data_IF_174105899261
#
_entry.id   IF_174105899261
#
_cell.length_a   1.000
_cell.length_b   1.000
_cell.length_c   1.000
_cell.angle_alpha   90.00
_cell.angle_beta   90.00
_cell.angle_gamma   90.00
#
_symmetry.space_group_name_H-M   'P 1'
#
loop_
_entity.id
_entity.type
_entity.pdbx_description
1 polymer ?
#
# COMPACT_ATOMS: atom_id res chain seq x y z
N UNK A 1 -11.96 -12.34 36.41
CA UNK A 1 -11.44 -13.18 35.56
C UNK A 1 -11.74 -12.98 34.35
N UNK A 2 -11.71 -11.47 33.61
CA UNK A 2 -12.14 -11.21 32.24
C UNK A 2 -11.71 -11.23 31.33
N UNK A 3 -11.87 -12.58 30.30
CA UNK A 3 -11.78 -12.87 29.05
C UNK A 3 -12.08 -12.01 28.31
N UNK A 4 -10.65 -11.16 27.82
CA UNK A 4 -10.43 -10.66 26.66
C UNK A 4 -10.87 -10.92 25.18
N UNK A 5 -11.84 -10.65 24.48
CA UNK A 5 -12.21 -11.32 23.64
C UNK A 5 -11.72 -10.70 23.03
N UNK A 6 -10.73 -11.49 21.88
CA UNK A 6 -9.95 -11.31 20.80
C UNK A 6 -11.14 -10.97 19.90
N UNK A 7 -10.93 -9.40 18.75
CA UNK A 7 -11.50 -9.25 17.88
C UNK A 7 -11.04 -10.30 16.60
N UNK A 8 -11.96 -11.04 16.35
CA UNK A 8 -12.49 -11.43 14.79
C UNK A 8 -12.10 -10.45 13.62
N UNK A 9 -11.26 -10.42 12.94
CA UNK A 9 -10.68 -9.29 12.43
C UNK A 9 -12.35 -9.42 10.90
N UNK A 10 -12.67 -8.09 10.92
CA UNK A 10 -13.74 -8.15 9.84
C UNK A 10 -12.90 -8.38 8.37
N UNK A 11 -13.49 -8.79 7.26
CA UNK A 11 -12.79 -9.39 6.17
C UNK A 11 -12.34 -7.34 5.48
N UNK A 12 -11.60 -7.52 4.65
CA UNK A 12 -11.50 -6.16 4.26
C UNK A 12 -12.29 -6.16 3.29
N UNK A 13 -12.99 -5.07 3.51
CA UNK A 13 -13.59 -4.35 2.22
C UNK A 13 -13.12 -3.51 1.18
N UNK A 14 -13.08 -4.12 0.25
CA UNK A 14 -12.31 -4.05 -1.20
C UNK A 14 -12.95 -3.08 -2.26
N UNK A 15 -14.01 -2.59 -1.75
CA UNK A 15 -14.68 -0.94 -2.32
C UNK A 15 -14.63 -0.02 -1.52
N UNK A 16 -14.05 -0.13 -0.81
CA UNK A 16 -13.82 1.06 0.44
C UNK A 16 -12.50 1.71 0.11
N UNK A 17 -11.48 0.53 -0.18
CA UNK A 17 -10.47 0.37 -0.82
C UNK A 17 -10.59 1.21 -1.64
N UNK A 18 -10.95 0.74 -2.56
CA UNK A 18 -11.24 1.56 -4.28
C UNK A 18 -11.12 2.57 -4.29
N UNK A 19 -12.81 3.07 -3.43
CA UNK A 19 -13.43 4.49 -3.29
C UNK A 19 -11.81 5.18 -2.90
N UNK A 20 -11.40 5.28 -1.56
CA UNK A 20 -10.86 5.75 -1.07
C UNK A 20 -9.15 5.81 -2.23
N UNK A 21 -8.44 4.90 -3.03
CA UNK A 21 -7.51 5.01 -3.72
C UNK A 21 -8.11 5.75 -4.59
N UNK A 22 -8.86 5.80 -5.87
CA UNK A 22 -9.73 6.80 -6.43
C UNK A 22 -9.70 7.89 -6.19
N UNK A 23 -10.18 8.99 -4.82
CA UNK A 23 -10.39 10.02 -4.42
C UNK A 23 -8.57 10.13 -4.32
N UNK A 24 -7.68 9.61 -3.85
CA UNK A 24 -6.28 10.02 -3.65
C UNK A 24 -5.56 10.07 -4.81
N UNK A 25 -5.95 9.51 -6.06
CA UNK A 25 -5.57 9.79 -7.18
C UNK A 25 -5.73 10.89 -7.80
N UNK A 26 -6.93 11.39 -7.40
CA UNK A 26 -7.39 12.86 -7.65
C UNK A 26 -6.43 14.13 -7.67
N UNK A 27 -5.82 13.77 -6.70
CA UNK A 27 -4.73 14.68 -6.08
C UNK A 27 -3.59 14.77 -6.41
N UNK A 28 -3.07 13.64 -7.60
CA UNK A 28 -1.48 13.56 -8.24
C UNK A 28 -1.32 14.55 -8.75
N UNK A 29 -0.13 15.21 -8.53
CA UNK A 29 0.80 15.41 -8.85
C UNK A 29 1.49 15.27 -10.29
N UNK A 30 1.19 15.09 -11.01
CA UNK A 30 1.68 14.58 -12.65
C UNK A 30 1.42 14.88 -13.96
N UNK A 31 2.36 16.37 -14.06
CA UNK A 31 2.14 16.88 -15.15
C UNK A 31 3.15 16.36 -16.44
N UNK A 32 4.10 15.94 -15.69
CA UNK A 32 5.10 15.46 -17.37
C UNK A 32 4.38 13.96 -17.59
N UNK A 33 4.23 13.13 -17.20
CA UNK A 33 3.81 11.50 -17.49
C UNK A 33 2.19 11.75 -17.81
N UNK A 34 1.93 12.52 -17.29
CA UNK A 34 -0.59 12.62 -17.56
C UNK A 34 -0.44 11.22 -17.34
N UNK A 35 0.18 10.67 -15.71
CA UNK A 35 -0.38 9.26 -15.35
C UNK A 35 -0.50 9.28 -14.14
N UNK A 36 -1.78 9.87 -13.82
CA UNK A 36 -1.97 10.00 -12.37
C UNK A 36 -2.54 8.62 -11.82
N UNK A 37 -1.78 8.27 -10.56
CA UNK A 37 -1.92 6.98 -9.49
C UNK A 37 -2.58 7.56 -8.07
N UNK A 38 -3.27 6.58 -7.89
CA UNK A 38 -3.72 6.44 -6.59
C UNK A 38 -3.63 5.43 -5.55
N UNK A 39 -3.08 5.46 -4.41
CA UNK A 39 -3.36 3.96 -3.83
C UNK A 39 -4.02 4.05 -2.15
N UNK A 40 -4.66 2.88 -1.60
CA UNK A 40 -5.01 3.24 -0.37
C UNK A 40 -5.07 2.04 0.28
N UNK A 41 -4.44 1.44 1.66
CA UNK A 41 -4.46 0.59 2.70
C UNK A 41 -4.96 0.38 3.85
N UNK A 42 -5.73 -0.57 4.28
CA UNK A 42 -6.04 -0.76 5.48
C UNK A 42 -5.04 -0.81 6.77
N UNK A 43 -4.93 -0.11 7.59
CA UNK A 43 -3.96 -0.72 8.70
C UNK A 43 -4.69 -1.75 9.71
N UNK A 44 -3.58 -2.24 10.96
CA UNK A 44 -3.41 -3.43 11.25
C UNK A 44 -4.56 -2.61 12.63
N UNK A 45 -4.80 -1.32 12.91
CA UNK A 45 -6.01 -0.92 13.82
C UNK A 45 -6.77 -0.08 12.81
N UNK A 46 -7.51 -0.22 11.77
CA UNK A 46 -8.37 -0.27 11.23
C UNK A 46 -8.65 1.19 10.56
N UNK A 47 -7.61 1.79 10.49
CA UNK A 47 -7.68 3.56 9.72
C UNK A 47 -7.60 2.86 8.04
N UNK A 48 -7.68 3.89 7.33
CA UNK A 48 -7.24 3.83 5.81
C UNK A 48 -6.40 4.94 5.40
N UNK A 49 -4.99 5.05 5.40
CA UNK A 49 -4.13 5.65 4.74
C UNK A 49 -4.30 5.50 3.23
N UNK A 50 -4.15 6.82 2.72
CA UNK A 50 -3.71 6.73 1.08
C UNK A 50 -2.68 7.43 0.64
N UNK A 51 -2.20 7.41 -1.04
CA UNK A 51 -1.16 8.27 -1.48
C UNK A 51 -1.25 8.68 -2.57
N UNK A 52 -1.14 9.46 -3.60
CA UNK A 52 -1.01 9.78 -4.87
C UNK A 52 0.44 9.95 -5.63
N UNK A 53 0.95 9.82 -6.52
CA UNK A 53 2.48 9.85 -7.10
C UNK A 53 2.32 11.34 -7.19
N UNK A 54 3.80 11.61 -7.36
CA UNK A 54 4.31 12.96 -6.77
C UNK A 54 5.59 13.18 -7.79
N UNK A 55 5.42 14.00 -8.67
CA UNK A 55 6.12 14.03 -9.81
C UNK A 55 7.07 15.30 -9.70
N UNK A 56 8.58 14.79 -10.30
CA UNK A 56 9.59 15.91 -10.11
C UNK A 56 10.32 16.44 -11.08
N UNK A 57 10.90 17.00 -12.08
CA UNK A 57 11.44 17.80 -12.69
C UNK A 57 12.74 16.88 -13.48
N UNK A 58 13.19 16.65 -11.84
CA UNK A 58 14.10 15.28 -12.13
C UNK A 58 13.55 13.92 -11.65
N UNK A 59 13.41 13.09 -12.93
CA UNK A 59 12.38 12.22 -12.61
C UNK A 59 12.79 11.32 -11.78
N UNK A 60 13.90 10.98 -11.05
CA UNK A 60 14.41 9.96 -10.23
C UNK A 60 13.53 10.26 -8.98
N UNK A 61 13.36 11.59 -8.70
CA UNK A 61 12.95 11.85 -7.61
C UNK A 61 11.37 11.94 -7.66
N UNK A 62 10.49 11.01 -8.20
CA UNK A 62 9.23 10.84 -8.47
C UNK A 62 9.24 10.05 -7.45
N UNK A 63 8.08 10.32 -6.71
CA UNK A 63 7.52 9.70 -5.16
C UNK A 63 5.86 8.48 -5.85
N UNK A 64 6.03 7.36 -6.05
CA UNK A 64 4.83 6.81 -6.45
C UNK A 64 3.77 7.01 -5.38
N UNK A 65 2.37 6.90 -5.59
CA UNK A 65 1.22 6.93 -4.64
C UNK A 65 1.36 6.05 -3.32
N UNK A 66 2.55 4.66 -3.70
CA UNK A 66 2.71 3.94 -2.26
C UNK A 66 3.59 4.46 -1.50
N UNK A 67 5.07 5.00 -1.97
CA UNK A 67 5.56 5.85 -0.88
C UNK A 67 5.15 6.66 -0.43
N UNK A 68 4.12 7.95 -0.73
CA UNK A 68 3.35 8.85 -0.10
C UNK A 68 2.04 8.21 1.05
N UNK A 69 1.65 7.20 0.45
CA UNK A 69 1.45 6.02 1.28
C UNK A 69 1.63 5.83 2.66
N UNK A 70 3.09 5.51 2.48
CA UNK A 70 3.61 5.23 3.78
C UNK A 70 4.07 6.10 4.14
N UNK A 71 4.66 7.25 4.01
CA UNK A 71 4.54 8.87 4.73
C UNK A 71 3.34 8.95 5.14
N UNK A 72 2.32 8.74 4.73
CA UNK A 72 0.81 9.24 5.49
C UNK A 72 1.04 8.22 6.80
N UNK A 73 0.94 6.92 6.38
CA UNK A 73 0.90 5.94 7.31
C UNK A 73 1.90 6.36 9.01
N UNK A 74 3.29 6.44 8.87
CA UNK A 74 4.35 7.28 9.76
C UNK A 74 3.75 8.20 10.35
N UNK A 75 3.17 9.22 9.46
CA UNK A 75 2.65 10.62 9.95
C UNK A 75 1.24 10.77 10.94
N UNK A 76 0.44 9.32 10.71
CA UNK A 76 -1.11 9.24 11.32
C UNK A 76 -0.65 8.13 12.38
N UNK A 77 0.79 7.54 12.42
CA UNK A 77 0.18 6.39 14.12
C UNK A 77 1.63 5.73 13.19
N UNK A 78 1.74 5.08 12.52
CA UNK A 78 2.73 3.66 11.88
C UNK A 78 2.00 2.74 12.23
N UNK A 79 2.45 1.37 12.12
CA UNK A 79 1.94 0.05 12.12
C UNK A 79 2.08 -0.74 11.32
N UNK A 80 1.55 -1.83 10.69
CA UNK A 80 1.53 -2.56 9.94
C UNK A 80 0.28 -2.44 8.41
N UNK A 81 0.15 -2.88 7.42
CA UNK A 81 -0.65 -2.73 6.82
C UNK A 81 -1.60 -4.17 6.25
N UNK A 82 -2.25 -4.10 6.29
CA UNK A 82 -3.09 -5.75 6.25
C UNK A 82 -3.87 -6.17 4.81
N UNK A 83 -4.28 -4.49 3.90
CA UNK A 83 -4.72 -4.81 2.61
C UNK A 83 -4.30 -3.75 1.93
N UNK A 84 -4.19 -3.99 0.90
CA UNK A 84 -3.39 -2.90 -0.20
C UNK A 84 -4.56 -2.73 -1.08
N UNK A 85 -4.97 -1.15 -1.85
CA UNK A 85 -5.17 -1.09 -3.38
C UNK A 85 -4.58 -0.17 -4.49
N UNK A 86 -4.51 -0.47 -5.36
CA UNK A 86 -3.78 1.06 -6.36
C UNK A 86 -4.87 0.81 -7.79
N UNK A 87 -4.68 2.13 -8.08
CA UNK A 87 -5.30 2.92 -9.29
C UNK A 87 -4.58 3.15 -9.96
N UNK A 88 -4.62 3.40 -11.39
CA UNK A 88 -4.54 4.27 -11.99
C UNK A 88 -5.56 5.39 -12.70
N UNK A 89 -5.26 6.41 -13.70
CA UNK A 89 -6.19 7.46 -13.82
C UNK A 89 -7.71 7.28 -14.66
N UNK A 90 -7.79 6.26 -14.71
CA UNK A 90 -9.02 5.64 -15.28
C UNK A 90 -9.67 4.58 -14.55
N UNK A 91 -9.31 4.68 -13.18
CA UNK A 91 -9.83 3.79 -12.23
C UNK A 91 -9.11 2.39 -12.11
N UNK A 92 -8.51 2.07 -13.48
CA UNK A 92 -8.41 0.29 -13.27
C UNK A 92 -7.18 -0.29 -12.05
N UNK A 93 -7.45 -1.28 -11.70
CA UNK A 93 -6.27 -1.79 -10.29
C UNK A 93 -4.65 -1.98 -11.42
N UNK A 94 -3.71 -0.86 -10.80
CA UNK A 94 -2.61 -1.16 -11.10
C UNK A 94 -1.45 -1.59 -10.20
N UNK A 95 -0.81 -2.52 -10.84
CA UNK A 95 0.33 -3.02 -9.93
C UNK A 95 1.51 -2.24 -9.87
N UNK A 96 1.67 -2.14 -8.00
CA UNK A 96 2.92 -1.48 -7.41
C UNK A 96 4.25 -2.03 -8.42
N UNK A 97 5.11 -0.97 -9.13
CA UNK A 97 6.66 -1.53 -9.34
C UNK A 97 7.41 -2.14 -7.94
N UNK A 98 8.51 -2.71 -8.59
CA UNK A 98 9.36 -3.53 -7.91
C UNK A 98 9.58 -2.54 -6.59
N UNK A 99 10.02 -0.98 -6.33
CA UNK A 99 10.42 -0.20 -5.33
C UNK A 99 9.13 -0.35 -4.80
N UNK A 100 8.21 -0.34 -5.01
CA UNK A 100 7.03 -0.42 -4.16
C UNK A 100 6.06 -1.39 -3.19
N UNK A 101 6.60 -2.95 -3.85
CA UNK A 101 6.86 -3.79 -3.75
C UNK A 101 7.64 -3.54 -2.70
N UNK A 102 8.79 -3.88 -2.57
CA UNK A 102 9.82 -3.77 -1.37
C UNK A 102 9.18 -2.69 -0.50
N UNK A 103 8.33 -1.63 -0.60
CA UNK A 103 8.65 -0.72 0.29
C UNK A 103 7.17 -1.74 1.08
N UNK A 104 6.07 -1.84 0.56
CA UNK A 104 4.69 -2.12 1.43
C UNK A 104 5.28 -3.48 1.58
N UNK A 105 6.42 -4.71 1.40
CA UNK A 105 7.09 -5.52 1.86
C UNK A 105 7.72 -5.67 3.34
N UNK A 106 8.47 -4.28 3.63
CA UNK A 106 8.60 -4.04 5.32
C UNK A 106 7.81 -3.31 6.17
N UNK A 107 6.80 -3.00 5.95
CA UNK A 107 5.12 -2.44 6.34
C UNK A 107 4.07 -3.23 6.46
N UNK A 108 3.71 -4.61 5.65
CA UNK A 108 3.45 -6.09 5.59
C UNK A 108 2.85 -6.69 7.06
N UNK A 109 1.64 -6.25 7.43
CA UNK A 109 1.06 -7.45 8.34
C UNK A 109 0.95 -9.10 7.61
N UNK A 110 0.96 -9.94 8.42
CA UNK A 110 1.51 -11.02 8.38
C UNK A 110 -0.07 -11.32 7.41
N UNK A 111 -0.02 -11.69 5.79
CA UNK A 111 -1.20 -12.38 5.41
C UNK A 111 -1.56 -11.26 4.67
N UNK A 112 -1.11 -10.30 4.79
CA UNK A 112 -1.69 -8.89 4.11
C UNK A 112 -1.73 -9.32 2.63
N UNK A 113 -2.84 -8.38 2.15
CA UNK A 113 -3.44 -9.14 0.98
C UNK A 113 -3.65 -7.48 -0.48
N UNK A 114 -3.67 -7.99 -1.45
CA UNK A 114 -3.53 -6.82 -2.41
C UNK A 114 -4.69 -7.13 -3.40
N UNK A 115 -4.98 -6.48 -3.80
CA UNK A 115 -5.70 -6.03 -5.00
C UNK A 115 -5.09 -6.17 -6.41
N UNK A 116 -5.27 -7.36 -6.70
CA UNK A 116 -4.24 -7.40 -8.32
C UNK A 116 -4.83 -7.39 -9.78
N UNK A 117 -4.64 -7.26 -10.98
CA UNK A 117 -5.08 -7.29 -11.89
C UNK A 117 -5.44 -8.80 -12.41
N UNK A 118 -4.93 -9.95 -11.31
CA UNK A 118 -5.05 -11.45 -11.16
C UNK A 118 -6.03 -11.53 -10.12
N UNK A 119 -7.43 -10.70 -9.58
CA UNK A 119 -7.61 -10.83 -8.35
C UNK A 119 -6.98 -10.75 -6.80
N UNK A 120 -7.38 -10.91 -5.88
CA UNK A 120 -6.61 -11.04 -4.83
C UNK A 120 -5.37 -11.63 -4.34
N UNK A 121 -4.42 -11.32 -4.09
CA UNK A 121 -3.20 -12.12 -3.56
C UNK A 121 -2.57 -11.64 -2.62
N UNK A 122 -1.78 -12.25 -1.89
CA UNK A 122 -0.98 -11.88 -0.35
C UNK A 122 0.59 -11.32 -0.80
N UNK A 123 1.11 -10.65 -0.16
CA UNK A 123 2.39 -9.51 -0.15
C UNK A 123 3.58 -10.85 -1.20
N UNK A 124 3.61 -11.97 -0.19
CA UNK A 124 4.65 -13.09 -0.24
C UNK A 124 4.18 -13.46 -1.86
N UNK A 125 2.81 -13.20 -2.65
CA UNK A 125 2.98 -13.81 -3.71
C UNK A 125 2.90 -12.63 -4.80
N UNK A 126 3.13 -11.36 -4.55
CA UNK A 126 3.35 -10.43 -5.42
C UNK A 126 5.19 -10.03 -5.34
N UNK A 127 5.52 -10.10 -4.55
CA UNK A 127 7.05 -10.14 -4.14
C UNK A 127 7.27 -11.55 -3.73
N UNK A 128 7.89 -12.74 -4.30
CA UNK A 128 8.07 -13.78 -3.67
C UNK A 128 10.03 -13.62 -3.28
N UNK A 129 10.51 -14.32 -2.03
CA UNK A 129 11.38 -14.56 -1.65
C UNK A 129 12.02 -12.99 -1.44
N UNK A 130 11.71 -12.33 -1.07
CA UNK A 130 11.75 -10.92 -0.73
C UNK A 130 13.14 -10.46 0.46
N UNK A 131 13.81 -9.68 -0.11
CA UNK A 131 14.79 -8.98 1.23
C UNK A 131 13.91 -8.94 1.92
N UNK A 132 14.60 -8.46 3.27
CA UNK A 132 13.63 -8.07 4.15
C UNK A 132 14.34 -8.17 5.51
N UNK A 133 14.18 -7.65 6.70
CA UNK A 133 14.70 -7.57 8.19
C UNK A 133 15.26 -8.59 9.12
N UNK A 134 14.47 -10.06 8.37
CA UNK A 134 15.46 -11.56 8.86
C UNK A 134 16.97 -11.65 7.76
N UNK A 135 16.76 -11.22 7.03
CA UNK A 135 18.19 -11.17 6.49
C UNK A 135 18.84 -10.51 6.81
N UNK A 136 19.22 -9.83 7.99
CA UNK A 136 19.95 -8.38 8.05
C UNK A 136 20.23 -9.01 9.64
N UNK A 137 19.53 -9.83 10.37
CA UNK A 137 19.66 -10.33 11.45
C UNK A 137 21.12 -11.24 11.69
N UNK A 138 21.14 -11.95 10.75
CA UNK A 138 22.05 -13.17 10.14
C UNK A 138 23.48 -12.84 10.46
N UNK A 139 23.76 -10.99 10.20
CA UNK A 139 24.71 -10.40 9.85
C UNK A 139 25.71 -9.78 10.76
N UNK A 140 24.73 -9.76 12.18
CA UNK A 140 24.99 -8.76 13.83
C UNK A 140 25.50 -9.71 14.26
#
# INVERSE_FOLDING_TARGET
MDKVAGSQGQGVDWQMLESAAVAAMKNAYAPYSKFPVGAAALTGDGRIVTGCNVENASYGLTLCAECTLVGNLQMTGGGLLRAFYCVDGAGNVLMPCGRCRQLLYEFRAPGMQLMTTAGIKTMDQVLPDAFGPEHLEETR
#
